data_IF_069948748417
#
_entry.id   IF_069948748417
#
_cell.length_a   1.000
_cell.length_b   1.000
_cell.length_c   1.000
_cell.angle_alpha   90.00
_cell.angle_beta   90.00
_cell.angle_gamma   90.00
#
_symmetry.space_group_name_H-M   'P 1'
#
loop_
_entity.id
_entity.type
_entity.pdbx_description
1 polymer ?
#
# COMPACT_ATOMS: atom_id res chain seq x y z
N UNK A 1 -10.35 10.40 -2.39
CA UNK A 1 -10.85 9.71 -1.07
C UNK A 1 -9.54 9.22 -0.43
N UNK A 2 -9.79 8.89 1.13
CA UNK A 2 -8.47 8.97 1.65
C UNK A 2 -8.69 6.93 2.28
N UNK A 3 -7.84 6.55 3.05
CA UNK A 3 -7.81 5.49 3.96
C UNK A 3 -8.13 5.65 5.42
N UNK A 4 -9.43 4.71 5.76
CA UNK A 4 -10.32 5.14 6.81
C UNK A 4 -9.86 4.13 8.16
N UNK A 5 -9.23 3.14 7.89
CA UNK A 5 -8.63 2.11 8.29
C UNK A 5 -7.17 2.36 9.58
N UNK A 6 -7.64 1.71 10.85
CA UNK A 6 -7.28 2.23 11.88
C UNK A 6 -6.04 1.29 11.90
N UNK A 7 -5.28 1.41 13.11
CA UNK A 7 -3.85 0.18 13.10
C UNK A 7 -4.44 -1.02 13.46
N UNK A 8 -5.58 -0.97 14.68
CA UNK A 8 -6.37 -2.19 15.18
C UNK A 8 -7.00 -2.86 14.01
N UNK A 9 -7.31 -2.41 13.09
CA UNK A 9 -8.23 -3.13 12.20
C UNK A 9 -7.21 -3.36 11.04
N UNK A 10 -6.36 -3.09 10.92
CA UNK A 10 -5.06 -3.54 9.75
C UNK A 10 -4.04 -4.78 10.31
N UNK A 11 -3.88 -4.60 11.79
CA UNK A 11 -3.22 -5.54 13.00
C UNK A 11 -4.54 -6.89 12.39
N UNK A 12 -5.78 -6.65 12.83
CA UNK A 12 -6.74 -8.45 13.02
C UNK A 12 -7.06 -8.70 11.49
N UNK A 13 -7.05 -7.86 10.50
CA UNK A 13 -7.24 -8.05 9.19
C UNK A 13 -5.96 -8.69 8.26
N UNK A 14 -4.96 -8.70 8.76
CA UNK A 14 -3.43 -8.64 8.24
C UNK A 14 -2.76 -9.96 9.04
N UNK A 15 -3.69 -10.23 10.30
CA UNK A 15 -2.95 -11.22 11.14
C UNK A 15 -1.75 -10.67 12.03
N UNK A 16 -1.38 -9.43 11.84
CA UNK A 16 -0.08 -8.83 12.30
C UNK A 16 -0.18 -8.29 13.96
N UNK A 17 1.24 -7.90 14.27
CA UNK A 17 1.04 -7.63 15.96
C UNK A 17 0.54 -5.96 16.02
N UNK A 18 0.14 -5.57 16.80
CA UNK A 18 -0.26 -4.47 16.82
C UNK A 18 0.78 -3.49 16.48
N UNK A 19 1.84 -3.85 17.14
CA UNK A 19 2.75 -2.77 16.80
C UNK A 19 3.97 -2.64 15.17
N UNK A 20 3.62 -3.69 14.64
CA UNK A 20 3.99 -4.15 12.97
C UNK A 20 2.74 -3.51 12.17
N UNK A 21 1.68 -3.65 12.70
CA UNK A 21 0.51 -2.79 12.62
C UNK A 21 0.63 -0.66 11.90
N UNK A 22 1.41 -1.08 13.67
CA UNK A 22 1.26 0.54 13.66
C UNK A 22 2.53 1.48 12.72
N UNK A 23 3.17 0.68 12.39
CA UNK A 23 4.48 0.93 11.62
C UNK A 23 4.06 0.72 9.94
N UNK A 24 3.26 -0.27 9.72
CA UNK A 24 2.81 -0.41 8.34
C UNK A 24 1.80 0.20 7.51
N UNK A 25 0.89 0.65 8.71
CA UNK A 25 -0.22 1.70 8.12
C UNK A 25 -0.03 2.84 7.35
N UNK A 26 0.50 3.88 8.12
CA UNK A 26 1.26 4.86 7.31
C UNK A 26 2.11 4.28 5.68
N UNK A 27 2.81 3.70 5.64
CA UNK A 27 3.33 3.23 4.33
C UNK A 27 2.16 2.73 3.79
N UNK A 28 1.63 1.77 4.25
CA UNK A 28 0.34 1.17 3.32
C UNK A 28 -0.40 2.04 2.85
N UNK A 29 -1.18 2.81 3.60
CA UNK A 29 -2.22 4.32 3.51
C UNK A 29 -1.03 5.22 2.09
N UNK A 30 -0.03 5.74 2.18
CA UNK A 30 0.78 6.54 1.52
C UNK A 30 0.49 5.74 -0.33
N UNK A 31 1.09 3.95 -0.19
CA UNK A 31 1.27 3.21 -1.17
C UNK A 31 -0.31 3.66 -2.13
N UNK A 32 -1.45 3.27 -1.28
CA UNK A 32 -2.49 2.83 -2.43
C UNK A 32 -2.82 4.57 -2.70
N UNK A 33 -3.01 5.25 -1.75
CA UNK A 33 -3.28 6.74 -2.57
C UNK A 33 -2.73 7.37 -3.43
N UNK A 34 -1.15 7.07 -3.46
CA UNK A 34 -0.13 7.73 -4.24
C UNK A 34 -0.65 6.71 -5.97
N UNK A 35 -1.01 5.57 -5.69
CA UNK A 35 -0.83 4.85 -6.57
C UNK A 35 -2.49 4.41 -7.53
N UNK A 36 -3.70 4.86 -6.59
CA UNK A 36 -5.01 5.06 -6.96
C UNK A 36 -5.31 5.98 -6.23
N UNK A 37 -5.52 7.57 -6.26
CA UNK A 37 -6.16 8.52 -5.06
C UNK A 37 -8.08 8.60 -5.25
N UNK A 38 -8.15 8.03 -6.66
CA UNK A 38 -9.30 8.24 -7.18
C UNK A 38 -10.16 6.73 -6.86
N UNK A 39 -8.99 5.62 -6.16
CA UNK A 39 -9.96 4.41 -5.72
C UNK A 39 -10.96 4.71 -4.80
N UNK A 40 -12.41 3.95 -4.92
CA UNK A 40 -13.16 3.73 -3.27
C UNK A 40 -12.76 3.38 -2.47
N UNK A 41 -12.80 4.17 -0.81
CA UNK A 41 -12.35 3.88 0.20
C UNK A 41 -12.11 2.48 0.71
N UNK A 42 -13.36 1.62 0.67
CA UNK A 42 -13.25 0.21 0.47
C UNK A 42 -12.37 -0.53 -0.35
N UNK A 43 -11.63 -0.02 -1.76
CA UNK A 43 -10.82 -0.61 -2.29
C UNK A 43 -9.37 -0.43 -1.76
N UNK A 44 -9.24 0.95 -1.43
CA UNK A 44 -8.22 1.71 -0.86
C UNK A 44 -7.91 0.68 0.61
N UNK A 45 -8.84 0.34 1.76
CA UNK A 45 -8.35 -0.02 2.66
C UNK A 45 -8.31 -1.58 2.32
N UNK A 46 -8.97 -2.11 1.19
CA UNK A 46 -8.42 -3.56 1.28
C UNK A 46 -7.24 -3.67 0.48
N UNK A 47 -6.94 -2.74 -0.51
CA UNK A 47 -5.68 -3.01 -0.97
C UNK A 47 -4.30 -2.43 0.30
N UNK A 48 -4.83 -1.72 1.03
CA UNK A 48 -3.61 -1.45 2.35
C UNK A 48 -3.53 -2.43 3.07
N UNK A 49 -4.09 -3.11 3.44
CA UNK A 49 -4.44 -4.48 4.23
C UNK A 49 -3.80 -5.34 3.79
N UNK A 50 -3.85 -5.75 2.30
CA UNK A 50 -2.71 -6.66 1.52
C UNK A 50 -1.50 -5.92 1.40
N UNK A 51 -1.15 -4.62 1.79
CA UNK A 51 0.26 -4.36 1.23
C UNK A 51 0.30 -4.42 2.34
N UNK A 52 0.26 -3.86 3.36
CA UNK A 52 0.83 -4.50 5.00
C UNK A 52 1.18 -5.74 5.22
N UNK A 53 0.19 -7.09 4.90
CA UNK A 53 0.45 -8.28 5.55
C UNK A 53 1.52 -8.77 4.86
N UNK A 54 1.83 -8.60 3.38
CA UNK A 54 2.89 -8.68 2.49
C UNK A 54 4.18 -8.36 3.39
N UNK A 55 4.13 -7.11 3.52
CA UNK A 55 5.33 -5.86 3.94
C UNK A 55 5.74 -6.76 5.29
N UNK A 56 4.79 -7.35 5.96
CA UNK A 56 4.76 -8.04 7.29
C UNK A 56 5.56 -9.17 7.25
N UNK A 57 5.11 -10.35 6.41
CA UNK A 57 5.74 -11.56 5.73
C UNK A 57 7.40 -11.13 5.59
N UNK A 58 7.26 -10.64 4.73
CA UNK A 58 8.97 -9.91 4.19
C UNK A 58 9.82 -9.91 4.78
N UNK A 59 8.99 -9.31 6.34
CA UNK A 59 9.94 -8.42 7.87
C UNK A 59 9.93 -10.24 8.48
N UNK A 60 9.11 -10.46 8.79
CA UNK A 60 9.18 -12.10 9.45
C UNK A 60 10.41 -13.38 8.83
N UNK A 61 10.72 -13.53 7.77
CA UNK A 61 11.53 -13.78 7.00
C UNK A 61 13.08 -13.55 7.69
N UNK A 62 13.98 -14.06 8.52
CA UNK A 62 15.16 -13.74 8.94
C UNK A 62 16.40 -13.52 7.62
N UNK A 63 15.66 -12.73 6.92
CA UNK A 63 16.99 -12.81 5.72
C UNK A 63 16.71 -11.31 4.91
N UNK A 64 17.73 -10.23 5.51
CA UNK A 64 18.20 -9.02 4.68
C UNK A 64 17.15 -7.94 5.67
N UNK A 65 18.11 -7.42 6.63
CA UNK A 65 18.35 -6.03 6.35
C UNK A 65 17.42 -4.87 5.98
N UNK A 66 16.30 -5.09 5.87
CA UNK A 66 15.41 -4.00 5.80
C UNK A 66 15.97 -3.29 6.91
N UNK A 67 16.87 -2.59 6.91
CA UNK A 67 17.48 -1.73 7.97
C UNK A 67 16.09 -0.28 7.70
N UNK A 68 15.53 -0.26 8.99
CA UNK A 68 14.33 0.34 9.33
C UNK A 68 14.78 2.44 9.00
N UNK A 69 16.12 2.22 8.97
CA UNK A 69 16.74 3.51 8.25
C UNK A 69 16.27 3.91 7.15
N UNK A 70 15.33 5.08 6.89
CA UNK A 70 15.21 6.40 5.81
C UNK A 70 14.58 5.48 4.99
N UNK A 71 13.12 5.03 5.37
CA UNK A 71 12.32 4.70 4.00
C UNK A 71 11.86 6.16 3.80
N UNK A 72 13.05 7.03 3.21
CA UNK A 72 12.79 8.48 2.50
C UNK A 72 11.49 8.11 1.79
N UNK A 73 10.66 8.68 1.70
CA UNK A 73 8.71 8.81 0.79
C UNK A 73 9.20 8.63 -0.23
N UNK A 74 10.22 8.82 -1.39
CA UNK A 74 10.14 8.41 -3.07
C UNK A 74 10.28 6.79 -2.50
N UNK A 75 9.17 6.63 -3.82
CA UNK A 75 8.43 5.77 -4.31
C UNK A 75 9.76 4.63 -4.94
N UNK A 76 9.97 4.11 -4.17
CA UNK A 76 11.00 2.77 -4.24
C UNK A 76 10.42 1.78 -4.98
N UNK A 77 11.24 0.80 -5.91
CA UNK A 77 10.49 -0.23 -6.71
C UNK A 77 10.66 -1.26 -6.10
N UNK A 78 10.85 -1.41 -4.65
CA UNK A 78 10.52 -2.17 -3.40
C UNK A 78 8.81 -2.27 -3.42
N UNK A 79 8.08 -0.98 -3.36
CA UNK A 79 7.30 -0.49 -2.77
C UNK A 79 5.60 -0.87 -4.07
N UNK A 80 6.08 -0.66 -5.06
CA UNK A 80 5.43 -0.91 -6.42
C UNK A 80 5.87 -2.68 -6.45
N UNK A 81 6.52 -3.10 -6.27
CA UNK A 81 6.95 -4.92 -5.71
C UNK A 81 5.97 -5.10 -4.70
N UNK A 82 5.80 -4.19 -3.43
CA UNK A 82 4.84 -4.93 -2.86
C UNK A 82 3.41 -4.88 -3.01
N UNK A 83 2.78 -3.63 -3.47
CA UNK A 83 1.32 -3.72 -4.54
C UNK A 83 1.03 -5.15 -5.25
N UNK A 84 2.10 -5.18 -6.19
CA UNK A 84 2.30 -6.06 -7.12
C UNK A 84 2.16 -7.56 -6.45
N UNK A 85 3.03 -8.08 -5.16
CA UNK A 85 2.98 -9.02 -4.94
C UNK A 85 1.64 -9.84 -3.85
N UNK A 86 1.50 -8.67 -3.17
CA UNK A 86 0.03 -8.78 -2.36
C UNK A 86 -0.86 -8.71 -3.27
N UNK A 87 -0.71 -8.76 -4.33
CA UNK A 87 -2.09 -8.29 -4.96
C UNK A 87 -3.44 -7.06 -5.23
N UNK A 88 -2.78 -6.41 -4.18
CA UNK A 88 -3.30 -5.14 -4.08
C UNK A 88 -3.18 -3.91 -5.36
N UNK A 89 -2.34 -4.53 -6.37
CA UNK A 89 -2.02 -3.95 -7.62
C UNK A 89 -3.20 -4.31 -8.00
N UNK A 90 -3.69 -5.65 -8.13
CA UNK A 90 -4.92 -5.93 -9.46
C UNK A 90 -6.06 -5.34 -8.96
N UNK A 91 -6.61 -4.87 -7.82
CA UNK A 91 -7.75 -4.43 -6.96
C UNK A 91 -7.58 -3.04 -6.92
N UNK A 92 -6.46 -2.15 -6.95
CA UNK A 92 -6.19 -0.87 -7.56
C UNK A 92 -6.01 -0.58 -9.17
N UNK A 93 -5.60 -1.86 -9.86
CA UNK A 93 -5.53 -1.47 -11.38
C UNK A 93 -6.68 -0.86 -12.43
N UNK A 94 -8.07 -0.52 -11.95
CA UNK A 94 -8.75 0.23 -12.81
C UNK A 94 -8.98 1.14 -12.24
N UNK A 95 -8.30 1.88 -11.21
CA UNK A 95 -8.16 3.18 -10.40
C UNK A 95 -7.15 3.72 -10.91
N UNK A 96 -6.41 2.89 -11.47
CA UNK A 96 -4.48 3.56 -11.56
C UNK A 96 -4.55 4.89 -12.52
N UNK A 97 -4.02 5.77 -11.65
CA UNK A 97 -3.65 7.34 -12.62
C UNK A 97 -2.90 6.28 -14.16
N UNK A 98 -3.99 5.99 -15.03
CA UNK A 98 -2.67 5.72 -16.06
C UNK A 98 -2.53 7.44 -16.57
N UNK A 99 -1.00 7.64 -16.58
CA UNK A 99 -0.21 8.63 -17.24
C UNK A 99 -0.05 8.04 -18.51
N UNK A 100 -0.86 8.01 -19.18
CA UNK A 100 -1.29 8.52 -20.63
C UNK A 100 -1.00 9.79 -20.97
N UNK A 101 -0.37 10.30 -21.35
CA UNK A 101 -0.42 12.38 -21.95
C UNK A 101 -1.97 12.32 -21.43
N UNK A 102 -2.26 13.09 -20.76
CA UNK A 102 -3.22 14.04 -20.70
C UNK A 102 -3.04 15.03 -22.07
N UNK A 103 -3.19 14.93 -22.81
CA UNK A 103 -4.22 15.86 -23.92
C UNK A 103 -6.04 15.47 -23.57
N UNK A 104 -5.94 16.63 -22.98
CA UNK A 104 -7.64 16.74 -22.40
C UNK A 104 -7.72 17.38 -23.91
N UNK A 105 -8.27 16.47 -25.04
CA UNK A 105 -9.41 16.51 -26.06
C UNK A 105 -11.14 16.22 -24.94
N UNK A 106 -11.28 17.87 -25.60
CA UNK A 106 -12.47 18.06 -25.57
C UNK A 106 -13.36 18.08 -24.58
N UNK A 107 -14.69 18.47 -24.48
CA UNK A 107 -15.37 19.96 -25.22
C UNK A 107 -15.89 21.32 -24.71
#
# INVERSE_FOLDING_TARGET
MAVTLTSAELASAAGVSSEIAQRLLPVAKALVERYAPTAPVEILNEAAIRAAGYLAQQQAHPLRSLSVFNMSFDYSPSMVSALRHSGAMALLSPFKIRRAGVIEESD
#
